data_IF_990216390042
#
_entry.id   IF_990216390042
#
_cell.length_a   1.000
_cell.length_b   1.000
_cell.length_c   1.000
_cell.angle_alpha   90.00
_cell.angle_beta   90.00
_cell.angle_gamma   90.00
#
_symmetry.space_group_name_H-M   'P 1'
#
loop_
_entity.id
_entity.type
_entity.pdbx_description
1 polymer ?
#
# COMPACT_ATOMS: atom_id res chain seq x y z
N UNK A 1 -40.16 -39.53 44.78
CA UNK A 1 -40.14 -37.99 44.10
C UNK A 1 -38.66 -37.11 44.92
N UNK A 2 -38.67 -37.25 46.32
CA UNK A 2 -37.96 -36.77 46.68
C UNK A 2 -36.53 -36.88 46.20
N UNK A 3 -35.96 -37.92 45.91
CA UNK A 3 -34.42 -38.86 45.14
C UNK A 3 -34.18 -38.04 44.41
N UNK A 4 -34.79 -38.02 43.45
CA UNK A 4 -34.96 -37.48 42.12
C UNK A 4 -34.79 -36.18 42.09
N UNK A 5 -35.29 -35.17 43.09
CA UNK A 5 -35.14 -33.57 43.29
C UNK A 5 -33.50 -33.36 44.29
N UNK A 6 -33.50 -34.57 44.72
CA UNK A 6 -31.96 -34.87 45.86
C UNK A 6 -30.85 -34.42 44.53
N UNK A 7 -30.85 -36.21 43.45
CA UNK A 7 -30.19 -35.68 42.39
C UNK A 7 -29.76 -34.22 41.26
N UNK A 8 -30.92 -33.94 41.08
CA UNK A 8 -31.12 -32.42 40.02
C UNK A 8 -30.43 -31.46 40.92
N UNK A 9 -30.88 -31.42 42.66
CA UNK A 9 -30.05 -30.22 42.81
C UNK A 9 -28.31 -30.95 42.86
N UNK A 10 -28.11 -31.90 43.10
CA UNK A 10 -26.46 -32.07 43.05
C UNK A 10 -25.79 -31.51 41.95
N UNK A 11 -27.00 -31.95 40.34
CA UNK A 11 -26.40 -31.61 39.17
C UNK A 11 -26.25 -30.52 39.16
N UNK A 12 -27.39 -29.72 39.17
CA UNK A 12 -27.01 -28.04 38.96
C UNK A 12 -26.15 -27.40 39.96
N UNK A 13 -25.89 -28.10 41.33
CA UNK A 13 -24.81 -27.42 41.77
C UNK A 13 -23.08 -27.55 41.27
N UNK A 14 -23.00 -28.52 40.56
CA UNK A 14 -21.88 -29.49 39.62
C UNK A 14 -21.70 -28.62 38.49
N UNK A 15 -22.90 -28.28 37.72
CA UNK A 15 -23.09 -27.51 36.25
C UNK A 15 -22.44 -25.79 37.18
N UNK A 16 -23.43 -25.41 38.08
CA UNK A 16 -22.45 -24.12 38.35
C UNK A 16 -21.30 -24.52 39.39
N UNK A 17 -20.80 -25.20 39.49
CA UNK A 17 -18.92 -25.09 39.58
C UNK A 17 -18.31 -25.22 38.02
N UNK A 18 -18.86 -25.97 37.06
CA UNK A 18 -18.25 -26.32 36.05
C UNK A 18 -18.16 -24.42 35.48
N UNK A 19 -19.33 -24.18 35.11
CA UNK A 19 -19.33 -22.83 34.60
C UNK A 19 -18.78 -21.77 35.40
N UNK A 20 -18.19 -21.67 36.64
CA UNK A 20 -17.53 -20.89 37.36
C UNK A 20 -16.13 -20.90 37.21
N UNK A 21 -15.81 -22.43 36.96
CA UNK A 21 -14.13 -22.39 36.80
C UNK A 21 -13.85 -21.97 35.34
N UNK A 22 -15.00 -22.41 34.19
CA UNK A 22 -15.00 -21.67 32.89
C UNK A 22 -14.90 -19.81 32.49
N UNK A 23 -15.92 -19.42 33.48
CA UNK A 23 -15.84 -17.71 33.80
C UNK A 23 -14.41 -17.56 33.82
N UNK A 24 -13.77 -18.31 35.05
CA UNK A 24 -12.49 -17.60 35.81
C UNK A 24 -11.86 -18.43 34.95
N UNK A 25 -11.26 -18.99 34.05
CA UNK A 25 -10.64 -19.83 33.07
C UNK A 25 -10.58 -18.38 31.67
N UNK A 26 -11.63 -18.00 31.30
CA UNK A 26 -11.62 -17.25 30.47
C UNK A 26 -11.57 -16.11 30.83
N UNK A 27 -11.58 -15.57 31.97
CA UNK A 27 -11.09 -14.17 32.82
C UNK A 27 -9.21 -14.65 32.51
N UNK A 28 -8.70 -15.23 32.89
CA UNK A 28 -7.04 -15.27 32.42
C UNK A 28 -6.88 -15.57 30.87
N UNK A 29 -7.62 -16.14 30.08
CA UNK A 29 -7.75 -15.93 28.52
C UNK A 29 -7.52 -14.23 27.94
N UNK A 30 -8.35 -13.63 29.04
CA UNK A 30 -8.61 -12.39 28.34
C UNK A 30 -7.59 -11.14 29.30
N UNK A 31 -6.67 -11.46 30.31
CA UNK A 31 -5.47 -11.15 30.88
C UNK A 31 -4.45 -11.18 29.64
N UNK A 32 -4.25 -12.29 29.51
CA UNK A 32 -3.28 -13.17 28.97
C UNK A 32 -2.79 -12.28 27.49
N UNK A 33 -4.13 -12.07 26.75
CA UNK A 33 -4.13 -11.71 25.51
C UNK A 33 -4.03 -10.10 25.78
N UNK A 34 -4.41 -9.72 26.42
CA UNK A 34 -4.64 -7.87 26.65
C UNK A 34 -2.94 -7.64 27.11
N UNK A 35 -2.06 -8.34 27.94
CA UNK A 35 -1.12 -8.71 28.18
C UNK A 35 0.15 -8.42 26.89
N UNK A 36 -0.63 -9.66 25.76
CA UNK A 36 0.25 -10.13 24.80
C UNK A 36 -0.03 -8.38 23.95
N UNK A 37 -1.06 -8.29 23.34
CA UNK A 37 -1.33 -6.73 23.05
C UNK A 37 -0.88 -5.61 23.35
N UNK A 38 -0.72 -5.42 25.01
CA UNK A 38 0.01 -4.31 25.58
C UNK A 38 1.47 -4.47 25.34
N UNK A 39 2.00 -5.67 25.37
CA UNK A 39 3.33 -6.31 24.61
C UNK A 39 3.63 -5.40 23.36
N UNK A 40 2.70 -6.39 22.07
CA UNK A 40 3.01 -6.05 21.29
C UNK A 40 3.01 -4.14 20.76
N UNK A 41 1.67 -3.63 21.62
CA UNK A 41 2.07 -2.11 21.39
C UNK A 41 3.47 -1.77 22.16
N UNK A 42 3.50 -1.66 22.92
CA UNK A 42 4.61 -1.19 23.12
C UNK A 42 6.02 -1.67 22.54
N UNK A 43 6.33 -2.23 21.61
CA UNK A 43 7.37 -2.61 20.40
C UNK A 43 6.81 -0.97 19.66
N UNK A 44 5.99 -0.83 19.37
CA UNK A 44 5.45 0.01 18.55
C UNK A 44 5.86 1.81 18.56
N UNK A 45 6.54 2.25 17.75
CA UNK A 45 7.19 3.64 17.55
C UNK A 45 6.30 4.55 18.25
N UNK A 46 5.99 5.35 18.69
CA UNK A 46 5.23 6.65 19.05
C UNK A 46 4.24 7.21 18.64
N UNK A 47 4.62 6.73 16.98
CA UNK A 47 4.27 7.10 15.71
C UNK A 47 2.91 5.77 15.18
N UNK A 48 3.44 4.60 15.57
CA UNK A 48 2.57 3.46 14.65
C UNK A 48 4.05 2.32 14.31
N UNK A 49 3.73 1.79 13.57
CA UNK A 49 4.41 0.56 12.77
C UNK A 49 4.64 1.81 11.54
N UNK A 50 5.73 1.80 10.58
CA UNK A 50 5.43 2.48 9.15
C UNK A 50 4.77 1.43 8.41
N UNK A 51 3.18 1.37 8.37
CA UNK A 51 2.69 0.47 7.26
C UNK A 51 3.23 0.60 6.10
N UNK A 52 3.80 -0.71 5.86
CA UNK A 52 4.93 -1.15 5.09
C UNK A 52 4.80 -0.24 3.73
N UNK A 53 6.80 0.22 3.10
CA UNK A 53 6.42 0.92 1.74
C UNK A 53 6.50 -0.62 0.46
N UNK A 54 5.89 -1.58 1.29
CA UNK A 54 5.93 -2.65 0.13
C UNK A 54 4.65 -2.46 -1.27
N UNK A 55 4.43 -1.59 -1.04
CA UNK A 55 2.56 -1.04 -1.76
C UNK A 55 3.42 -0.43 -3.23
N UNK A 56 4.53 0.11 -2.89
CA UNK A 56 4.93 1.10 -3.87
C UNK A 56 6.01 0.03 -4.82
N UNK A 57 6.38 -1.03 -4.17
CA UNK A 57 7.96 -1.67 -5.25
C UNK A 57 6.49 -2.55 -6.21
N UNK A 58 5.31 -3.19 -5.81
CA UNK A 58 4.98 -4.10 -6.25
C UNK A 58 4.08 -3.01 -7.61
N UNK A 59 2.98 -2.18 -7.39
CA UNK A 59 2.71 -1.23 -8.73
C UNK A 59 3.66 -0.81 -9.52
N UNK A 60 4.73 -0.30 -8.71
CA UNK A 60 6.27 0.13 -9.58
C UNK A 60 7.05 -0.61 -10.49
N UNK A 61 6.84 -1.85 -10.19
CA UNK A 61 7.12 -2.89 -11.18
C UNK A 61 6.10 -3.15 -12.33
N UNK A 62 4.69 -3.36 -11.76
CA UNK A 62 3.63 -3.19 -12.90
C UNK A 62 3.95 -2.28 -14.31
N UNK A 63 3.82 -1.02 -13.47
CA UNK A 63 4.52 0.27 -14.30
C UNK A 63 5.17 0.09 -15.15
N UNK A 64 6.65 0.16 -14.39
CA UNK A 64 8.17 -0.75 -15.65
C UNK A 64 8.32 -1.27 -16.50
N UNK A 65 7.25 -2.47 -15.96
CA UNK A 65 6.95 -3.51 -17.19
C UNK A 65 6.21 -2.96 -18.44
N UNK A 66 5.46 -2.22 -17.88
CA UNK A 66 4.27 -1.65 -18.76
C UNK A 66 4.67 -0.53 -19.93
N UNK A 67 5.58 0.55 -19.23
CA UNK A 67 6.54 1.37 -19.77
C UNK A 67 7.20 0.62 -20.74
N UNK A 68 8.19 -0.36 -20.47
CA UNK A 68 8.76 -0.69 -20.81
C UNK A 68 8.23 -1.22 -22.45
N UNK A 69 7.23 -2.46 -22.49
CA UNK A 69 6.36 -2.98 -23.25
C UNK A 69 5.75 -1.87 -24.53
N UNK A 70 5.66 -0.44 -24.16
CA UNK A 70 4.69 0.22 -24.75
C UNK A 70 6.20 1.29 -25.30
N UNK A 71 7.12 1.22 -24.95
CA UNK A 71 7.96 2.11 -24.98
C UNK A 71 8.59 1.56 -26.93
N UNK A 72 8.82 0.16 -26.54
CA UNK A 72 9.12 -0.48 -27.52
C UNK A 72 8.13 -0.67 -28.99
N UNK A 73 7.58 -0.20 -28.95
CA UNK A 73 6.37 -0.10 -29.86
C UNK A 73 6.55 1.18 -30.55
N UNK A 74 6.27 2.16 -29.05
CA UNK A 74 6.52 3.55 -29.57
C UNK A 74 7.13 4.12 -28.58
N UNK A 75 8.63 5.01 -29.21
CA UNK A 75 9.50 5.37 -28.35
C UNK A 75 8.88 6.38 -27.51
N UNK A 76 8.01 7.44 -27.98
CA UNK A 76 7.34 8.20 -27.77
C UNK A 76 6.68 8.20 -25.87
N UNK A 77 6.13 6.85 -26.47
CA UNK A 77 5.60 6.84 -24.51
C UNK A 77 6.47 6.81 -23.71
N UNK A 78 7.38 6.77 -23.98
CA UNK A 78 8.64 6.67 -22.15
C UNK A 78 8.34 7.75 -21.98
N UNK A 79 8.69 9.21 -22.79
CA UNK A 79 8.21 11.00 -22.60
C UNK A 79 7.38 10.76 -22.11
N UNK A 80 6.14 10.62 -22.21
CA UNK A 80 4.75 10.39 -21.22
C UNK A 80 5.28 9.69 -19.77
N UNK A 81 5.38 8.47 -19.65
CA UNK A 81 6.46 8.10 -18.63
C UNK A 81 6.69 8.06 -17.85
N UNK A 82 7.79 9.23 -18.20
CA UNK A 82 8.58 10.02 -17.26
C UNK A 82 7.36 11.69 -16.92
N UNK A 83 6.67 11.82 -17.22
CA UNK A 83 5.18 12.88 -16.56
C UNK A 83 4.49 11.82 -15.84
N UNK A 84 3.65 10.59 -15.43
CA UNK A 84 3.19 9.79 -15.29
C UNK A 84 3.83 9.22 -14.28
N UNK A 85 4.70 9.14 -13.86
CA UNK A 85 5.76 8.33 -12.72
C UNK A 85 5.52 9.36 -11.54
N UNK A 86 5.66 10.20 -11.27
CA UNK A 86 5.22 11.30 -9.95
C UNK A 86 3.89 11.28 -10.11
N UNK A 87 3.52 11.12 -10.52
CA UNK A 87 1.62 10.89 -10.46
C UNK A 87 1.28 9.97 -9.62
N UNK A 88 1.64 9.03 -10.88
CA UNK A 88 1.45 7.47 -9.92
C UNK A 88 2.14 7.12 -8.26
N UNK A 89 3.30 7.97 -8.21
CA UNK A 89 3.77 7.32 -6.44
C UNK A 89 2.90 8.34 -5.59
N UNK A 90 2.36 9.94 -6.32
CA UNK A 90 1.35 10.74 -5.88
C UNK A 90 0.23 9.65 -5.35
N UNK A 91 -0.53 8.95 -6.18
CA UNK A 91 -1.54 8.38 -6.24
C UNK A 91 -1.65 7.13 -5.15
N UNK A 92 -0.60 6.49 -5.37
CA UNK A 92 -0.28 5.38 -4.52
C UNK A 92 -0.40 5.21 -3.10
N UNK A 93 0.35 6.47 -2.94
CA UNK A 93 0.76 7.41 -1.60
C UNK A 93 -0.48 7.20 -1.23
N UNK A 94 -1.52 8.43 -1.76
CA UNK A 94 -2.62 9.16 -1.33
C UNK A 94 -4.04 8.28 -1.58
N UNK A 95 -4.11 7.44 -2.26
CA UNK A 95 -5.64 6.86 -3.05
C UNK A 95 -5.18 5.59 -1.83
N UNK A 96 -6.96 5.63 -0.90
CA UNK A 96 -7.18 4.07 -0.08
C UNK A 96 -7.90 2.98 -1.08
N UNK A 97 -7.10 2.03 -0.55
CA UNK A 97 -7.79 0.68 -0.76
C UNK A 97 -9.17 -0.19 -0.50
N UNK A 98 -9.15 0.69 1.10
CA UNK A 98 -9.79 -0.07 2.13
C UNK A 98 -11.24 -0.49 1.78
N UNK A 99 -11.83 0.43 1.35
CA UNK A 99 -13.41 0.34 0.39
C UNK A 99 -13.75 1.08 -0.69
N UNK A 100 -14.60 0.23 -1.80
CA UNK A 100 -14.87 0.67 -3.09
C UNK A 100 -15.52 1.88 -2.38
N UNK A 101 -16.26 2.43 -1.97
CA UNK A 101 -16.50 3.72 -1.57
C UNK A 101 -15.47 5.06 -1.39
N UNK A 102 -14.49 4.42 -0.16
CA UNK A 102 -13.25 5.08 0.08
C UNK A 102 -11.85 5.26 -1.19
N UNK A 103 -11.89 4.31 -2.14
CA UNK A 103 -11.29 4.13 -3.24
C UNK A 103 -11.93 5.30 -4.03
N UNK A 104 -13.31 5.46 -4.40
CA UNK A 104 -13.70 6.60 -5.08
C UNK A 104 -13.51 8.27 -4.40
N UNK A 105 -13.84 8.29 -3.33
CA UNK A 105 -13.64 9.36 -2.52
C UNK A 105 -12.19 9.73 -2.36
N UNK A 106 -11.13 8.63 -2.33
CA UNK A 106 -9.85 9.16 -1.85
C UNK A 106 -9.46 9.29 -3.22
N UNK A 107 -9.75 8.94 -4.59
CA UNK A 107 -9.54 9.12 -6.01
C UNK A 107 -9.75 10.22 -6.49
N UNK A 108 -10.92 11.01 -6.31
CA UNK A 108 -11.63 12.43 -6.66
C UNK A 108 -10.72 13.01 -5.72
N UNK A 109 -10.47 13.00 -4.77
CA UNK A 109 -9.98 13.91 -3.72
C UNK A 109 -8.50 14.69 -3.94
N UNK A 110 -7.89 13.29 -4.56
CA UNK A 110 -6.35 12.83 -5.14
C UNK A 110 -6.11 13.89 -6.39
N UNK A 111 -7.18 14.03 -7.27
CA UNK A 111 -7.41 14.71 -8.58
C UNK A 111 -7.41 15.94 -8.15
N UNK A 112 -8.75 16.76 -7.31
CA UNK A 112 -8.65 17.90 -6.98
C UNK A 112 -7.60 18.49 -6.43
N UNK A 113 -6.65 17.58 -5.10
CA UNK A 113 -5.24 18.47 -4.82
C UNK A 113 -3.98 18.02 -5.57
N UNK A 114 -3.83 17.23 -6.50
CA UNK A 114 -2.67 16.85 -7.26
C UNK A 114 -2.53 17.33 -8.74
N UNK A 115 -4.06 17.19 -9.86
CA UNK A 115 -4.02 17.31 -10.46
C UNK A 115 -4.55 18.51 -10.89
N UNK A 116 -4.29 19.89 -9.81
CA UNK A 116 -4.64 20.83 -10.83
C UNK A 116 -3.44 21.65 -11.29
N UNK A 117 -4.23 22.67 -12.44
CA UNK A 117 -2.78 23.76 -13.42
C UNK A 117 -1.17 24.00 -12.31
N UNK A 118 -2.02 24.47 -11.09
CA UNK A 118 -0.79 24.59 -10.08
C UNK A 118 0.36 23.81 -9.75
N UNK A 119 -0.04 22.50 -9.35
CA UNK A 119 0.81 21.30 -8.79
C UNK A 119 0.92 20.57 -10.41
N UNK A 120 0.35 20.58 -11.34
CA UNK A 120 0.59 19.82 -12.42
C UNK A 120 1.97 20.73 -13.39
N UNK A 121 1.94 21.92 -13.30
CA UNK A 121 3.03 22.69 -14.15
C UNK A 121 4.50 22.44 -13.80
N UNK A 122 5.03 21.96 -11.97
CA UNK A 122 5.81 21.84 -11.85
C UNK A 122 6.64 20.54 -12.01
N UNK A 123 5.89 19.52 -11.78
CA UNK A 123 5.62 18.40 -12.79
C UNK A 123 6.47 17.89 -13.65
N UNK A 124 5.64 18.84 -14.60
CA UNK A 124 5.79 18.36 -15.80
C UNK A 124 7.15 19.18 -16.36
N UNK A 125 7.34 20.58 -15.90
CA UNK A 125 8.49 21.42 -16.00
C UNK A 125 9.80 20.91 -15.62
N UNK A 126 9.97 19.84 -14.37
CA UNK A 126 10.73 19.07 -13.61
C UNK A 126 11.16 17.58 -14.69
N UNK A 127 10.27 17.37 -14.86
CA UNK A 127 10.31 15.62 -16.03
C UNK A 127 10.86 16.39 -17.56
N UNK A 128 10.47 17.60 -18.52
CA UNK A 128 11.21 18.27 -19.12
C UNK A 128 12.41 18.32 -18.98
N UNK A 129 12.78 19.24 -17.92
CA UNK A 129 14.01 19.18 -17.56
C UNK A 129 15.11 17.88 -17.59
N UNK A 130 14.54 17.25 -16.80
CA UNK A 130 15.19 15.65 -16.73
C UNK A 130 15.34 15.05 -17.72
N UNK A 131 14.14 15.22 -18.96
CA UNK A 131 14.33 14.75 -19.97
C UNK A 131 15.57 15.30 -20.63
N UNK A 132 15.87 16.43 -20.82
CA UNK A 132 16.69 17.62 -21.40
C UNK A 132 18.63 17.43 -20.69
N UNK A 133 18.39 16.69 -19.36
CA UNK A 133 19.65 16.66 -18.98
C UNK A 133 20.12 15.56 -19.23
N UNK A 134 18.98 14.51 -19.20
CA UNK A 134 19.43 12.93 -19.48
C UNK A 134 19.40 12.57 -20.75
N UNK A 135 19.19 13.31 -21.75
CA UNK A 135 19.15 13.01 -23.45
C UNK A 135 19.60 14.15 -24.21
N UNK A 136 20.54 13.53 -24.89
CA UNK A 136 20.81 14.81 -25.81
C UNK A 136 19.79 15.40 -26.65
N UNK A 137 18.52 15.44 -26.43
CA UNK A 137 17.74 15.74 -27.37
C UNK A 137 16.89 17.48 -27.82
N UNK A 138 18.10 18.46 -27.09
CA UNK A 138 18.50 19.58 -27.27
C UNK A 138 19.56 19.84 -28.71
N UNK A 139 20.23 18.83 -28.76
CA UNK A 139 21.67 18.71 -29.29
C UNK A 139 21.21 17.64 -30.96
N UNK A 140 21.03 16.65 -30.46
CA UNK A 140 21.00 15.68 -31.82
C UNK A 140 19.77 14.79 -31.39
N UNK A 141 18.34 15.52 -31.46
CA UNK A 141 17.11 14.73 -31.54
C UNK A 141 16.98 13.56 -31.65
N UNK A 142 17.78 13.61 -32.76
CA UNK A 142 17.69 11.74 -33.81
C UNK A 142 17.96 10.62 -33.20
N UNK A 143 18.67 10.75 -31.85
CA UNK A 143 18.76 9.99 -31.27
C UNK A 143 17.98 9.58 -30.30
N UNK A 144 16.83 10.50 -29.79
CA UNK A 144 16.27 10.15 -28.72
C UNK A 144 15.09 8.61 -28.63
N UNK A 145 14.83 8.22 -29.94
CA UNK A 145 14.06 7.06 -29.94
C UNK A 145 15.35 6.13 -29.14
N UNK A 146 16.62 5.97 -29.48
CA UNK A 146 17.25 4.95 -28.99
C UNK A 146 17.70 5.30 -27.73
N UNK A 147 17.77 6.16 -26.96
CA UNK A 147 17.89 6.69 -25.47
C UNK A 147 16.33 6.00 -25.19
N UNK A 148 15.14 6.68 -25.23
CA UNK A 148 14.01 6.14 -24.86
C UNK A 148 13.78 4.82 -24.13
N UNK A 149 14.59 3.68 -25.52
CA UNK A 149 14.60 1.95 -25.73
C UNK A 149 15.64 1.67 -24.27
N UNK A 150 16.84 2.51 -24.71
CA UNK A 150 17.74 1.70 -23.81
C UNK A 150 17.31 2.48 -21.97
N UNK A 151 16.56 3.77 -21.86
CA UNK A 151 16.63 4.19 -20.83
C UNK A 151 14.99 2.77 -20.07
N UNK A 152 14.18 2.72 -21.04
CA UNK A 152 13.19 1.78 -20.49
C UNK A 152 13.38 -0.08 -20.15
N UNK A 153 14.82 -0.38 -20.79
CA UNK A 153 15.32 -1.79 -20.83
C UNK A 153 16.13 -1.28 -19.44
N UNK A 154 16.90 -0.30 -19.39
CA UNK A 154 17.72 -0.06 -18.06
C UNK A 154 17.01 0.07 -16.54
N UNK A 155 15.86 0.41 -16.70
CA UNK A 155 14.43 0.25 -15.65
C UNK A 155 14.07 -1.24 -15.02
N UNK A 156 14.28 -1.65 -15.86
CA UNK A 156 13.92 -3.01 -15.53
C UNK A 156 15.19 -3.86 -14.66
N UNK A 157 16.24 -3.60 -15.11
CA UNK A 157 16.73 -4.45 -14.38
C UNK A 157 17.96 -3.94 -12.99
N UNK A 158 16.87 -2.69 -12.01
CA UNK A 158 17.10 -2.27 -11.12
C UNK A 158 16.36 -3.03 -10.19
N UNK A 159 15.23 -3.19 -10.75
CA UNK A 159 14.00 -4.21 -9.80
C UNK A 159 14.57 -5.53 -9.61
N UNK A 160 15.37 -6.26 -9.93
CA UNK A 160 15.63 -7.18 -10.29
C UNK A 160 17.14 -7.64 -9.11
N UNK A 161 17.71 -6.79 -8.56
CA UNK A 161 18.91 -6.53 -7.93
C UNK A 161 18.22 -6.01 -6.07
#
# INVERSE_FOLDING_TARGET
MLQKGAEYIRQLQQERSQLKDEMDSLRQQIESLNTSISNCQSLLPATGAPVSRRRDSKMQEMFDDYVQKRTMEDWKFWIFSLLFRPLLSSFNNFVSTSSLEELYRSTLHWVEQHCTLVDLRPVVLNSLRYLSTKTDILSEPENLPEEARRAAMSALNKTQL
#
